data_IF_776211651838
#
_entry.id   IF_776211651838
#
_cell.length_a   1.000
_cell.length_b   1.000
_cell.length_c   1.000
_cell.angle_alpha   90.00
_cell.angle_beta   90.00
_cell.angle_gamma   90.00
#
_symmetry.space_group_name_H-M   'P 1'
#
loop_
_entity.id
_entity.type
_entity.pdbx_description
1 polymer ?
#
# COMPACT_ATOMS: atom_id res chain seq x y z
N UNK A 1 22.83 -1.55 16.16
CA UNK A 1 21.54 -0.81 16.33
C UNK A 1 21.58 -0.01 17.27
N UNK A 2 21.61 1.65 17.46
CA UNK A 2 21.01 2.35 18.44
C UNK A 2 19.24 2.64 18.88
N UNK A 3 19.03 2.67 19.64
CA UNK A 3 17.32 2.30 19.87
C UNK A 3 16.41 3.77 18.71
N UNK A 4 17.50 4.35 18.65
CA UNK A 4 17.14 5.72 17.23
C UNK A 4 16.98 5.09 16.31
N UNK A 5 17.89 4.11 15.58
CA UNK A 5 17.94 3.87 14.44
C UNK A 5 17.03 2.95 14.18
N UNK A 6 16.56 2.00 15.17
CA UNK A 6 15.93 1.21 14.94
C UNK A 6 14.29 1.84 15.04
N UNK A 7 14.69 2.76 15.52
CA UNK A 7 12.63 3.68 15.45
C UNK A 7 12.28 4.30 13.92
N UNK A 8 13.36 5.14 13.69
CA UNK A 8 13.56 5.74 12.40
C UNK A 8 13.09 4.64 11.16
N UNK A 9 13.74 3.25 11.40
CA UNK A 9 13.73 1.76 10.52
C UNK A 9 12.28 1.70 10.34
N UNK A 10 11.37 1.75 11.25
CA UNK A 10 10.22 1.05 11.64
C UNK A 10 9.18 2.10 11.60
N UNK A 11 9.66 3.42 11.84
CA UNK A 11 8.64 4.91 11.49
C UNK A 11 8.48 4.92 10.01
N UNK A 12 9.45 4.63 8.96
CA UNK A 12 9.48 4.58 7.77
C UNK A 12 8.60 3.54 7.11
N UNK A 13 8.63 2.47 7.66
CA UNK A 13 7.25 1.52 7.15
C UNK A 13 6.16 2.13 7.03
N UNK A 14 5.71 3.43 7.60
CA UNK A 14 4.61 3.56 8.08
C UNK A 14 4.36 5.28 7.17
N UNK A 15 5.30 5.92 6.80
CA UNK A 15 5.34 7.28 6.41
C UNK A 15 3.94 6.75 5.17
N UNK A 16 4.34 5.85 4.24
CA UNK A 16 3.23 6.04 3.15
C UNK A 16 1.40 6.17 3.45
N UNK A 17 0.95 5.35 4.58
CA UNK A 17 0.01 4.74 5.16
C UNK A 17 -0.40 5.77 6.12
N UNK A 18 0.18 6.41 7.13
CA UNK A 18 -0.07 7.02 8.30
C UNK A 18 -1.10 8.03 8.06
N UNK A 19 -0.59 8.61 6.85
CA UNK A 19 -1.27 10.25 6.04
C UNK A 19 -3.10 9.64 5.94
N UNK A 20 -3.00 8.59 5.37
CA UNK A 20 -4.59 8.12 4.86
C UNK A 20 -5.89 8.02 5.88
N UNK A 21 -4.96 7.86 7.18
CA UNK A 21 -5.01 7.72 8.36
C UNK A 21 -5.91 8.98 9.06
N UNK A 22 -5.28 9.83 8.99
CA UNK A 22 -5.50 11.19 9.27
C UNK A 22 -6.58 11.93 8.46
N UNK A 23 -6.42 11.75 7.27
CA UNK A 23 -7.31 12.31 6.14
C UNK A 23 -8.47 11.86 5.91
N UNK A 24 -8.40 10.50 6.48
CA UNK A 24 -9.56 9.85 5.98
C UNK A 24 -10.10 9.54 4.48
N UNK A 25 -9.44 9.39 3.61
CA UNK A 25 -9.73 8.54 2.30
C UNK A 25 -9.15 7.43 1.98
N UNK A 26 -10.14 6.58 1.08
CA UNK A 26 -10.00 5.14 1.11
C UNK A 26 -8.98 5.05 0.97
N UNK A 27 -8.28 4.52 1.29
CA UNK A 27 -6.71 3.47 0.71
C UNK A 27 -7.10 2.11 0.80
N UNK A 28 -5.99 1.26 0.06
CA UNK A 28 -6.12 -0.37 -0.65
C UNK A 28 -4.63 -0.52 -0.84
N UNK A 29 -4.24 -1.77 -0.51
CA UNK A 29 -3.19 -2.47 -0.79
C UNK A 29 -3.53 -3.80 -1.79
N UNK A 30 -3.09 -3.70 -3.15
CA UNK A 30 -3.32 -4.61 -3.90
C UNK A 30 -1.59 -5.29 -4.09
N UNK A 31 -1.52 -7.04 -4.28
CA UNK A 31 0.29 -7.15 -4.43
C UNK A 31 0.65 -6.99 -5.43
N UNK A 32 2.14 -6.53 -5.67
CA UNK A 32 2.46 -6.23 -7.17
C UNK A 32 3.69 -6.61 -7.65
N UNK A 33 4.38 -7.69 -6.85
CA UNK A 33 5.35 -8.28 -7.38
C UNK A 33 6.04 -9.23 -6.25
N UNK A 34 7.29 -9.67 -6.45
CA UNK A 34 7.52 -10.67 -5.72
C UNK A 34 9.27 -10.53 -5.99
N UNK A 35 9.90 -9.25 -6.11
CA UNK A 35 11.02 -8.82 -5.96
C UNK A 35 12.03 -9.66 -5.37
N UNK A 36 13.10 -9.92 -5.72
CA UNK A 36 14.02 -11.19 -4.86
C UNK A 36 13.31 -11.82 -4.10
N UNK A 37 12.07 -12.67 -4.62
CA UNK A 37 11.45 -13.77 -3.72
C UNK A 37 10.49 -12.92 -2.76
N UNK A 38 10.56 -11.85 -2.48
CA UNK A 38 9.67 -11.25 -1.31
C UNK A 38 8.39 -10.27 -1.75
N UNK A 39 7.35 -10.37 -1.07
CA UNK A 39 6.26 -9.93 -1.71
C UNK A 39 6.41 -8.47 -1.62
N UNK A 40 5.87 -7.66 -2.68
CA UNK A 40 5.71 -6.04 -2.36
C UNK A 40 4.38 -5.88 -2.72
N UNK A 41 3.44 -4.66 -2.23
CA UNK A 41 2.59 -4.22 -2.16
C UNK A 41 1.90 -2.44 -2.97
N UNK A 42 1.13 -2.76 -3.59
CA UNK A 42 0.97 -1.49 -4.11
C UNK A 42 -0.13 -0.72 -3.64
N UNK A 43 0.21 0.86 -3.42
CA UNK A 43 -0.93 1.52 -2.43
C UNK A 43 -1.41 1.97 -3.49
N UNK A 44 -3.07 1.65 -3.47
CA UNK A 44 -4.15 2.51 -4.16
C UNK A 44 -4.75 3.23 -3.08
N UNK A 45 -5.26 4.92 -3.33
CA UNK A 45 -6.03 5.93 -2.74
C UNK A 45 -6.63 6.67 -3.66
N UNK A 46 -7.98 6.70 -2.88
CA UNK A 46 -9.11 7.32 -3.76
C UNK A 46 -9.58 8.56 -3.32
N UNK A 47 -10.68 9.01 -3.88
CA UNK A 47 -11.42 10.25 -3.01
C UNK A 47 -12.06 9.50 -2.23
N UNK A 48 -12.55 10.67 -1.46
CA UNK A 48 -13.46 10.02 0.03
C UNK A 48 -14.69 9.39 -0.66
N UNK A 49 -15.51 8.31 -0.07
CA UNK A 49 -16.32 7.45 -0.53
C UNK A 49 -16.69 6.89 -1.70
N UNK A 50 -15.22 6.49 -2.60
CA UNK A 50 -14.96 6.22 -4.11
C UNK A 50 -14.28 5.14 -4.10
N UNK A 51 -14.92 4.10 -3.14
CA UNK A 51 -14.42 3.12 -3.26
C UNK A 51 -14.41 1.99 -4.28
N UNK A 52 -15.51 2.20 -5.06
CA UNK A 52 -15.97 1.84 -6.45
C UNK A 52 -14.63 1.80 -7.74
N UNK A 53 -14.14 2.76 -7.48
CA UNK A 53 -13.20 2.96 -8.65
C UNK A 53 -11.50 2.42 -7.84
N UNK A 54 -11.34 2.21 -6.56
CA UNK A 54 -10.75 1.44 -6.08
C UNK A 54 -10.51 -0.50 -6.69
N UNK A 55 -12.01 -0.68 -6.34
CA UNK A 55 -12.01 -1.75 -6.53
C UNK A 55 -12.17 -2.55 -7.82
N UNK A 56 -12.05 -1.35 -9.07
CA UNK A 56 -11.95 -1.71 -10.42
C UNK A 56 -10.40 -1.48 -10.63
N UNK A 57 -10.01 -0.74 -10.13
CA UNK A 57 -8.46 -0.58 -10.63
C UNK A 57 -7.67 -1.67 -9.81
N UNK A 58 -7.88 -2.27 -8.58
CA UNK A 58 -7.64 -3.66 -7.83
C UNK A 58 -7.56 -4.72 -8.60
N UNK A 59 -8.86 -5.01 -9.25
CA UNK A 59 -9.62 -6.04 -10.26
C UNK A 59 -8.93 -6.02 -11.22
N UNK A 60 -8.87 -5.16 -12.09
CA UNK A 60 -7.53 -4.91 -13.34
C UNK A 60 -5.86 -4.90 -13.06
N UNK A 61 -5.67 -4.39 -11.53
CA UNK A 61 -3.92 -4.71 -11.88
C UNK A 61 -4.27 -6.52 -11.17
N UNK A 62 -4.81 -7.54 -11.48
CA UNK A 62 -5.18 -8.84 -10.62
C UNK A 62 -5.08 -9.34 -11.76
N UNK A 63 -5.90 -8.81 -12.85
CA UNK A 63 -6.09 -9.51 -14.05
C UNK A 63 -4.72 -9.30 -14.56
N UNK A 64 -3.82 -8.34 -14.54
CA UNK A 64 -2.65 -7.82 -15.41
C UNK A 64 -1.60 -8.73 -15.10
N UNK A 65 -1.51 -8.26 -12.99
CA UNK A 65 -0.17 -8.60 -12.55
C UNK A 65 0.20 -10.79 -12.43
N UNK A 66 0.65 -11.37 -12.65
CA UNK A 66 1.17 -12.80 -12.40
C UNK A 66 1.74 -12.82 -11.09
N UNK A 67 0.92 -12.49 -10.39
CA UNK A 67 1.03 -12.10 -8.64
C UNK A 67 1.33 -13.65 -7.84
N UNK A 68 0.67 -14.84 -8.80
CA UNK A 68 0.51 -16.08 -8.14
C UNK A 68 1.91 -16.92 -8.06
#
# INVERSE_FOLDING_TARGET
MSRVEALEREVATIANTCLFNVTGHPAMTVPCGKPEGLPVGLMLVGNHFDETTLFTLAAAIEDTLDYV
#
